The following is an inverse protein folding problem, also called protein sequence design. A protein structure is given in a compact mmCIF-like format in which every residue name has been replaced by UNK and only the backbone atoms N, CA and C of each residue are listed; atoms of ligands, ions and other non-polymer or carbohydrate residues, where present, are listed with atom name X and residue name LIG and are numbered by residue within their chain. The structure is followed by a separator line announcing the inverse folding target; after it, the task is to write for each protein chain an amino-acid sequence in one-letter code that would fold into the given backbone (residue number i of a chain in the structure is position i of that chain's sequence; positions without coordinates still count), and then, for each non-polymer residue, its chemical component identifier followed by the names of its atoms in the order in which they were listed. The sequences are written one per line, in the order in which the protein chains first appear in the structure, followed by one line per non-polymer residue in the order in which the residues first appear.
data_IF_849387038095
#
_entry.id   IF_849387038095
#
_cell.length_a   1.000
_cell.length_b   1.000
_cell.length_c   1.000
_cell.angle_alpha   90.00
_cell.angle_beta   90.00
_cell.angle_gamma   90.00
#
_symmetry.space_group_name_H-M   'P 1'
#
loop_
_entity.id
_entity.type
_entity.pdbx_description
1 polymer ?
#
# COMPACT_ATOMS: atom_id res chain seq x y z
N UNK A 1 -13.67 -18.76 -41.16
CA UNK A 1 -13.05 -17.45 -41.39
C UNK A 1 -12.76 -16.72 -40.68
N UNK A 2 -11.25 -17.14 -39.78
CA UNK A 2 -10.63 -17.18 -38.87
C UNK A 2 -10.45 -15.51 -38.26
N UNK A 3 -11.12 -14.84 -37.65
CA UNK A 3 -10.33 -12.98 -37.51
C UNK A 3 -9.45 -13.34 -36.59
N UNK A 4 -8.08 -13.19 -37.08
CA UNK A 4 -6.73 -13.04 -36.33
C UNK A 4 -6.82 -11.83 -36.08
N UNK A 5 -7.16 -11.92 -34.73
CA UNK A 5 -6.90 -11.08 -33.58
C UNK A 5 -5.36 -10.74 -33.89
N UNK A 6 -4.85 -9.01 -34.41
CA UNK A 6 -3.69 -8.39 -34.36
C UNK A 6 -3.21 -7.55 -32.62
N UNK A 7 -3.09 -8.96 -31.68
CA UNK A 7 -2.43 -8.16 -30.37
C UNK A 7 -0.96 -7.68 -30.88
N UNK A 8 -1.16 -6.26 -31.00
CA UNK A 8 0.49 -5.46 -31.21
C UNK A 8 0.94 -5.51 -29.65
N UNK A 9 2.28 -6.28 -30.02
CA UNK A 9 2.94 -6.41 -29.05
C UNK A 9 3.46 -4.79 -28.47
N UNK A 10 3.28 -4.56 -27.27
CA UNK A 10 3.72 -3.20 -26.97
C UNK A 10 4.91 -3.26 -26.17
N UNK A 11 5.69 -2.50 -27.15
CA UNK A 11 7.43 -2.62 -26.70
C UNK A 11 7.47 -2.08 -25.39
N UNK A 12 7.81 -3.01 -24.61
CA UNK A 12 8.59 -3.13 -23.27
C UNK A 12 9.32 -1.99 -23.01
N UNK A 13 9.49 -1.41 -22.39
CA UNK A 13 10.39 0.20 -22.19
C UNK A 13 11.03 -0.60 -21.38
N UNK A 14 12.69 -0.32 -21.90
CA UNK A 14 13.88 -1.21 -20.66
C UNK A 14 13.75 -0.03 -19.16
N UNK A 15 14.02 -1.15 -18.15
CA UNK A 15 13.54 -0.34 -17.00
C UNK A 15 14.56 0.56 -16.71
N UNK A 16 14.41 2.28 -16.09
CA UNK A 16 15.47 2.98 -15.76
C UNK A 16 16.40 2.41 -14.04
N UNK A 17 17.45 3.30 -13.87
CA UNK A 17 18.29 2.97 -13.19
C UNK A 17 17.71 2.76 -12.04
N UNK A 18 16.79 4.00 -11.95
CA UNK A 18 15.96 4.18 -10.53
C UNK A 18 14.91 2.92 -10.14
N UNK A 19 14.03 2.22 -11.17
CA UNK A 19 13.62 1.55 -11.00
C UNK A 19 14.16 0.28 -10.76
N UNK A 20 16.16 0.15 -11.26
CA UNK A 20 16.27 -1.75 -11.14
C UNK A 20 17.00 -1.08 -9.92
N UNK A 21 17.33 0.10 -9.06
CA UNK A 21 18.00 0.38 -7.77
C UNK A 21 16.65 0.66 -6.57
N UNK A 22 15.67 1.25 -6.81
CA UNK A 22 14.70 1.52 -6.04
C UNK A 22 14.45 1.09 -5.02
N UNK A 23 14.14 -0.59 -5.20
CA UNK A 23 14.15 -1.44 -3.92
C UNK A 23 15.46 -1.86 -3.32
N UNK A 24 16.76 -1.25 -3.66
CA UNK A 24 17.58 -1.81 -2.42
C UNK A 24 17.94 -0.47 -1.75
N UNK A 25 17.71 0.84 -1.83
CA UNK A 25 17.15 2.17 -1.33
C UNK A 25 16.31 2.45 -0.41
N UNK A 26 14.87 1.92 -0.89
CA UNK A 26 13.87 1.83 -0.23
C UNK A 26 13.28 0.20 -0.35
N UNK A 27 13.72 -0.85 0.94
CA UNK A 27 13.93 -1.66 0.67
C UNK A 27 12.13 -2.38 1.37
N UNK A 28 11.54 -1.75 1.87
CA UNK A 28 10.00 -2.31 2.51
C UNK A 28 9.16 -1.49 2.24
N UNK A 29 8.41 -2.15 1.76
CA UNK A 29 6.92 -1.45 1.08
C UNK A 29 5.59 -1.82 1.84
N UNK A 30 4.64 -0.80 2.57
CA UNK A 30 3.73 -1.19 3.59
C UNK A 30 2.51 -1.34 2.44
N UNK A 31 2.09 -2.61 2.39
CA UNK A 31 0.67 -3.07 2.16
C UNK A 31 -0.69 -2.56 3.23
N UNK A 32 -1.50 -2.41 2.69
CA UNK A 32 -2.74 -2.30 3.34
C UNK A 32 -4.24 -3.01 2.70
N UNK A 33 -4.85 -3.26 3.27
CA UNK A 33 -5.92 -3.90 2.74
C UNK A 33 -6.98 -3.80 3.69
N UNK A 34 -8.24 -2.90 3.05
CA UNK A 34 -9.37 -2.78 4.00
C UNK A 34 -10.50 -3.52 3.20
N UNK A 35 -11.29 -4.48 4.02
CA UNK A 35 -12.49 -4.95 3.71
C UNK A 35 -13.54 -4.97 4.51
N UNK A 36 -14.90 -5.20 4.06
CA UNK A 36 -15.78 -4.89 4.37
C UNK A 36 -15.87 -5.32 5.73
N UNK A 37 -14.80 -6.40 6.19
CA UNK A 37 -15.27 -7.14 7.35
C UNK A 37 -13.69 -7.10 8.61
N UNK A 38 -12.76 -6.52 7.99
CA UNK A 38 -11.47 -6.80 8.35
C UNK A 38 -10.08 -5.88 7.76
N UNK A 39 -9.04 -5.31 8.60
CA UNK A 39 -8.23 -4.66 8.00
C UNK A 39 -6.90 -5.30 8.64
N UNK A 40 -6.43 -5.29 7.35
CA UNK A 40 -4.81 -5.75 7.57
C UNK A 40 -4.03 -5.00 6.90
N UNK A 41 -2.92 -4.85 7.86
CA UNK A 41 -1.84 -4.18 7.31
C UNK A 41 -0.51 -5.13 7.43
N UNK A 42 0.66 -4.75 6.32
CA UNK A 42 2.01 -5.69 6.40
C UNK A 42 2.96 -5.02 5.75
N UNK A 43 4.37 -5.18 5.97
CA UNK A 43 5.52 -4.45 5.61
C UNK A 43 6.25 -5.76 4.85
N UNK A 44 6.22 -5.25 3.40
CA UNK A 44 7.40 -6.81 2.94
C UNK A 44 8.49 -6.23 2.33
N UNK A 45 9.51 -6.84 2.71
CA UNK A 45 10.63 -6.49 2.13
C UNK A 45 10.97 -6.62 0.31
N UNK A 46 10.73 -6.09 -0.62
CA UNK A 46 10.96 -5.87 -1.86
C UNK A 46 11.86 -6.84 -2.49
N UNK A 47 13.41 -7.11 -2.37
CA UNK A 47 14.33 -7.49 -2.94
C UNK A 47 13.57 -8.69 -2.35
N UNK A 48 13.42 -9.35 -1.42
CA UNK A 48 13.31 -10.67 -0.92
C UNK A 48 11.82 -11.24 -0.90
N UNK A 49 10.99 -10.67 -1.29
CA UNK A 49 9.39 -10.38 -1.41
C UNK A 49 9.26 -11.24 -0.17
N UNK A 50 9.52 -11.19 1.05
CA UNK A 50 9.63 -11.76 2.30
C UNK A 50 8.21 -10.63 2.96
N UNK A 51 6.99 -11.47 3.95
CA UNK A 51 7.10 -10.66 5.01
C UNK A 51 7.21 -10.63 5.89
N UNK A 52 7.65 -9.22 6.52
CA UNK A 52 8.76 -9.31 7.51
C UNK A 52 7.56 -9.14 8.86
N UNK A 53 6.65 -7.60 8.75
CA UNK A 53 5.51 -7.65 9.81
C UNK A 53 4.54 -7.74 9.52
N UNK A 54 3.31 -8.06 10.48
CA UNK A 54 1.79 -8.39 9.58
C UNK A 54 1.15 -7.53 10.84
N UNK A 55 -0.15 -7.05 10.98
CA UNK A 55 -1.31 -6.87 11.97
C UNK A 55 -2.29 -6.89 11.08
N UNK A 56 -3.54 -7.38 11.77
CA UNK A 56 -4.56 -8.06 11.02
C UNK A 56 -5.56 -8.36 12.16
N UNK A 57 -6.86 -7.75 11.85
CA UNK A 57 -7.88 -7.29 12.81
C UNK A 57 -8.78 -8.42 12.89
N UNK A 58 -8.29 -9.47 12.65
CA UNK A 58 -9.12 -10.86 12.89
C UNK A 58 -7.83 -11.88 13.53
N UNK A 59 -6.89 -11.44 13.57
CA UNK A 59 -5.72 -12.32 14.66
C UNK A 59 -5.89 -12.46 16.42
N UNK A 60 -5.82 -13.08 16.64
CA UNK A 60 -6.08 -13.64 17.93
C UNK A 60 -5.79 -13.50 18.73
N UNK A 61 -4.49 -12.23 18.52
CA UNK A 61 -3.75 -11.21 19.09
C UNK A 61 -4.99 -9.86 19.34
N UNK A 62 -5.38 -9.74 18.38
CA UNK A 62 -6.21 -8.71 18.59
C UNK A 62 -7.28 -8.55 18.34
N UNK A 63 -8.22 -9.86 17.68
CA UNK A 63 -9.90 -9.39 17.82
C UNK A 63 -10.69 -9.40 19.35
N UNK A 64 -9.69 -9.84 20.64
CA UNK A 64 -10.27 -9.90 21.36
C UNK A 64 -10.63 -8.72 22.71
N UNK A 65 -9.71 -8.12 22.31
CA UNK A 65 -9.70 -6.33 22.45
C UNK A 65 -10.23 -5.56 21.29
N UNK A 66 -10.85 -5.64 20.64
CA UNK A 66 -11.39 -5.56 19.49
C UNK A 66 -13.17 -5.19 19.89
N UNK A 67 -13.17 -4.50 20.12
CA UNK A 67 -15.14 -4.51 20.10
C UNK A 67 -15.97 -4.58 18.33
N UNK A 68 -14.83 -4.56 17.61
CA UNK A 68 -15.20 -4.26 16.27
C UNK A 68 -14.20 -5.02 15.42
N UNK A 69 -13.57 -5.70 14.40
CA UNK A 69 -12.89 -5.43 13.74
C UNK A 69 -12.68 -4.63 12.35
N UNK A 70 -12.84 -3.50 12.26
CA UNK A 70 -13.16 -3.02 11.70
C UNK A 70 -13.72 -1.14 11.75
N UNK A 71 -13.96 -0.68 12.85
CA UNK A 71 -13.96 -0.14 13.48
C UNK A 71 -13.31 1.40 13.55
N UNK A 72 -12.79 2.11 13.89
CA UNK A 72 -12.08 3.36 13.61
C UNK A 72 -10.62 3.01 14.41
N UNK A 73 -11.02 2.12 15.63
CA UNK A 73 -10.84 1.62 16.78
C UNK A 73 -9.41 0.42 16.43
N UNK A 74 -10.11 0.00 15.24
CA UNK A 74 -9.33 -1.24 14.84
C UNK A 74 -8.03 -1.02 13.84
N UNK A 75 -8.54 0.37 13.44
CA UNK A 75 -7.76 0.95 12.49
C UNK A 75 -6.09 1.24 12.90
N UNK A 76 -6.35 1.92 14.31
CA UNK A 76 -5.55 2.52 14.77
C UNK A 76 -4.75 1.76 15.36
N UNK A 77 -5.72 0.44 16.28
CA UNK A 77 -4.91 -0.72 16.96
C UNK A 77 -4.11 -1.41 15.93
N UNK A 78 -4.47 -1.60 14.64
CA UNK A 78 -3.86 -2.34 13.60
C UNK A 78 -2.66 -1.59 12.93
N UNK A 79 -2.76 -0.23 12.82
CA UNK A 79 -1.32 0.32 12.75
C UNK A 79 -0.32 0.35 13.94
N UNK A 80 -0.97 0.89 15.53
CA UNK A 80 0.04 0.41 16.28
C UNK A 80 0.95 -0.90 16.23
N UNK A 81 0.12 -1.94 16.37
CA UNK A 81 0.68 -3.18 16.46
C UNK A 81 1.52 -3.38 15.20
N UNK A 82 1.64 -2.85 14.10
CA UNK A 82 2.32 -3.38 12.77
C UNK A 82 3.31 -2.17 13.38
N UNK A 83 3.43 -1.21 14.10
CA UNK A 83 4.86 -0.27 13.46
C UNK A 83 5.52 -0.45 15.19
N UNK A 84 5.11 -1.26 15.95
CA UNK A 84 5.75 -2.17 16.97
C UNK A 84 6.25 -3.36 16.60
N UNK A 85 5.76 -4.06 15.83
CA UNK A 85 6.28 -5.31 14.68
C UNK A 85 7.45 -4.86 13.90
N UNK A 86 7.42 -3.90 13.67
CA UNK A 86 8.41 -3.73 13.00
C UNK A 86 9.26 -3.10 13.31
N UNK A 87 9.58 -1.92 14.39
CA UNK A 87 10.58 -1.53 15.08
C UNK A 87 11.52 -2.44 16.39
N UNK A 88 10.50 -3.65 16.36
CA UNK A 88 11.35 -4.42 16.80
C UNK A 88 12.57 -5.27 15.77
N UNK A 89 12.00 -5.02 14.46
CA UNK A 89 12.80 -5.98 13.77
C UNK A 89 13.78 -4.52 12.88
N UNK A 90 13.98 -4.05 14.02
CA UNK A 90 14.83 -2.61 13.42
C UNK A 90 14.08 -1.93 12.21
N UNK A 91 12.74 -2.24 11.84
CA UNK A 91 11.98 -1.51 10.09
C UNK A 91 11.74 0.01 10.93
N UNK A 92 12.54 0.90 10.49
CA UNK A 92 12.18 2.63 10.56
C UNK A 92 11.28 3.27 9.41
N UNK A 93 11.77 2.71 7.51
CA UNK A 93 11.52 3.51 7.02
C UNK A 93 10.74 2.20 5.87
N UNK A 94 9.38 3.13 5.30
CA UNK A 94 8.37 2.15 4.64
C UNK A 94 8.07 2.82 3.37
N UNK A 95 7.76 2.29 2.54
CA UNK A 95 6.82 3.08 1.30
C UNK A 95 5.73 2.09 1.30
N UNK A 96 4.55 3.01 1.00
CA UNK A 96 3.20 2.98 0.95
C UNK A 96 3.13 3.45 -0.96
N UNK A 97 2.59 2.41 -1.41
CA UNK A 97 2.31 2.31 -2.85
C UNK A 97 0.54 2.64 -2.98
N UNK A 98 0.11 3.87 -2.86
CA UNK A 98 -1.39 4.04 -3.45
C UNK A 98 -2.17 2.71 -4.57
N UNK A 99 -2.89 1.75 -3.95
CA UNK A 99 -3.48 0.56 -5.21
C UNK A 99 -4.49 1.64 -6.17
N UNK A 100 -5.15 0.93 -7.31
CA UNK A 100 -5.66 1.59 -8.46
C UNK A 100 -6.84 1.93 -7.60
N UNK A 101 -7.38 2.94 -7.77
CA UNK A 101 -8.96 3.63 -7.35
C UNK A 101 -8.66 3.40 -6.09
N UNK A 102 -7.33 3.45 -4.95
CA UNK A 102 -8.15 3.88 -3.57
C UNK A 102 -7.81 5.46 -3.68
N UNK A 103 -8.38 5.98 -2.38
CA UNK A 103 -8.06 7.45 -1.77
C UNK A 103 -7.44 7.52 -0.15
N UNK A 104 -6.67 8.21 -0.47
CA UNK A 104 -6.26 8.86 0.90
C UNK A 104 -7.08 9.42 2.05
N UNK A 105 -8.04 8.51 2.67
CA UNK A 105 -8.53 8.94 3.18
C UNK A 105 -9.87 8.22 3.97
N UNK A 106 -10.28 8.60 5.40
CA UNK A 106 -11.10 7.82 6.18
C UNK A 106 -10.33 6.82 6.77
N UNK A 107 -10.59 5.48 6.83
CA UNK A 107 -9.98 4.02 7.38
C UNK A 107 -8.47 4.17 6.98
N UNK A 108 -8.07 4.68 5.67
CA UNK A 108 -6.91 4.23 4.89
C UNK A 108 -5.73 5.16 5.68
N UNK A 109 -6.82 6.47 5.31
CA UNK A 109 -6.04 7.43 6.61
C UNK A 109 -5.46 7.56 7.64
N UNK A 110 -6.43 6.86 8.59
CA UNK A 110 -6.37 6.58 9.95
C UNK A 110 -4.82 5.51 10.59
N UNK A 111 -5.49 4.20 9.18
CA UNK A 111 -4.22 3.41 9.49
C UNK A 111 -2.61 4.05 9.48
N UNK A 112 -2.63 4.72 8.61
CA UNK A 112 -1.54 5.57 7.68
C UNK A 112 -0.97 6.70 8.99
N UNK A 113 -1.89 7.27 9.80
CA UNK A 113 -1.29 7.90 10.75
C UNK A 113 -1.02 7.21 11.83
N UNK A 114 -1.66 6.31 12.47
CA UNK A 114 -1.50 5.46 13.32
C UNK A 114 0.53 5.05 13.15
N UNK A 115 0.64 4.74 12.14
CA UNK A 115 1.83 3.88 11.85
C UNK A 115 3.38 4.97 11.81
N UNK A 116 2.80 6.00 11.73
CA UNK A 116 3.23 7.67 11.35
C UNK A 116 3.55 7.74 13.17
N UNK A 117 2.69 8.20 13.88
CA UNK A 117 2.41 8.31 15.12
C UNK A 117 3.10 7.47 16.20
N UNK A 118 3.35 6.38 15.70
CA UNK A 118 3.94 5.06 16.61
C UNK A 118 5.59 5.15 15.95
N UNK A 119 6.26 6.15 15.38
CA UNK A 119 8.07 6.28 14.68
C UNK A 119 7.82 5.47 13.40
N UNK A 120 7.14 4.97 12.89
CA UNK A 120 7.52 4.57 11.45
C UNK A 120 7.38 5.73 10.37
N UNK A 121 8.86 5.81 9.34
CA UNK A 121 8.36 6.67 8.82
C UNK A 121 7.83 6.62 7.13
N UNK A 122 6.74 7.17 7.09
CA UNK A 122 5.93 6.15 6.00
C UNK A 122 6.20 7.32 4.44
N UNK A 123 6.74 6.67 3.54
CA UNK A 123 6.94 7.76 2.53
C UNK A 123 6.25 7.35 1.35
N UNK A 124 4.59 8.12 1.10
CA UNK A 124 3.70 7.88 0.68
C UNK A 124 3.85 8.63 -1.42
N UNK A 125 3.76 6.67 -2.05
CA UNK A 125 4.16 7.32 -3.25
C UNK A 125 2.48 7.25 -4.07
N UNK A 126 2.15 8.61 -4.57
CA UNK A 126 1.12 8.98 -5.37
C UNK A 126 1.44 8.60 -7.07
N UNK A 127 0.85 7.40 -7.06
CA UNK A 127 0.38 7.48 -8.90
C UNK A 127 -0.01 8.40 -9.49
N UNK A 128 0.71 9.31 -10.23
CA UNK A 128 -0.39 10.58 -10.82
C UNK A 128 -1.19 9.98 -11.42
N UNK A 129 -2.33 10.10 -11.47
CA UNK A 129 -3.51 9.98 -12.43
C UNK A 129 -3.28 10.31 -13.77
N UNK A 130 -3.08 9.74 -14.92
CA UNK A 130 -2.94 10.18 -15.91
C UNK A 130 -4.84 10.57 -16.01
N UNK A 131 -4.64 12.00 -15.78
CA UNK A 131 -5.38 12.87 -16.26
C UNK A 131 -5.76 12.62 -17.95
N UNK A 132 -6.92 12.03 -18.48
CA UNK A 132 -7.16 12.15 -20.00
C UNK A 132 -6.98 12.97 -20.46
N UNK A 133 -6.71 13.08 -21.57
CA UNK A 133 -6.39 14.00 -22.03
C UNK A 133 -7.67 14.98 -22.32
N UNK A 134 -8.32 16.03 -21.69
CA UNK A 134 -9.35 16.73 -21.69
C UNK A 134 -9.22 17.37 -23.68
N UNK A 135 -10.01 16.94 -24.08
CA UNK A 135 -10.76 17.63 -25.66
C UNK A 135 -10.88 18.59 -25.43
N UNK A 136 -10.18 19.72 -26.25
CA UNK A 136 -10.75 20.91 -25.93
C UNK A 136 -11.81 20.47 -27.26
N UNK A 137 -12.97 21.58 -26.83
CA UNK A 137 -13.70 21.75 -28.10
C UNK A 137 -13.32 22.52 -29.11
N UNK A 138 -13.32 21.86 -30.45
CA UNK A 138 -12.78 23.25 -31.28
C UNK A 138 -14.25 23.84 -31.85
N UNK A 139 -14.51 24.73 -31.29
CA UNK A 139 -15.30 25.80 -31.83
C UNK A 139 -15.58 25.99 -33.36
N UNK A 140 -16.24 25.40 -33.90
CA UNK A 140 -16.16 25.86 -35.22
C UNK A 140 -17.52 27.23 -35.89
#
# INVERSE_FOLDING_TARGET
MDASINVAKKKVRTPTFNQLTGPYHEPFCLDIYISKASVRACVIHRVTSKVVAVAHSISKDLKFDLSSTRNVAACATVGAVLAQRALADDIHDVIYTQRKGEKLEGKLQIVLQSIVDNGINVKVKLKQRQRGKASLPQSA
#
